data_IF_941969265446
#
_entry.id   IF_941969265446
#
_cell.length_a   1.000
_cell.length_b   1.000
_cell.length_c   1.000
_cell.angle_alpha   90.00
_cell.angle_beta   90.00
_cell.angle_gamma   90.00
#
_symmetry.space_group_name_H-M   'P 1'
#
loop_
_entity.id
_entity.type
_entity.pdbx_description
1 polymer ?
#
# COMPACT_ATOMS: atom_id res chain seq x y z
N UNK A 1 22.85 4.76 -8.46
CA UNK A 1 21.31 5.05 -7.84
C UNK A 1 21.38 5.43 -6.63
N UNK A 2 20.70 6.71 -6.10
CA UNK A 2 20.73 6.52 -4.67
C UNK A 2 19.40 6.65 -4.38
N UNK A 3 19.15 6.09 -3.30
CA UNK A 3 17.80 5.45 -2.42
C UNK A 3 17.72 6.54 -1.14
N UNK A 4 16.51 7.32 -0.37
CA UNK A 4 16.79 7.14 0.79
C UNK A 4 14.96 6.85 0.88
N UNK A 5 15.23 6.90 2.85
CA UNK A 5 13.71 6.65 3.30
C UNK A 5 12.96 7.64 2.38
N UNK A 6 11.85 7.26 2.78
CA UNK A 6 10.48 8.42 2.45
C UNK A 6 10.43 9.35 3.93
N UNK A 7 10.19 8.65 5.27
CA UNK A 7 10.52 9.29 6.40
C UNK A 7 11.35 10.36 6.81
N UNK A 8 12.67 10.45 5.53
CA UNK A 8 13.67 11.14 5.65
C UNK A 8 13.35 12.75 5.39
N UNK A 9 12.35 12.74 4.74
CA UNK A 9 11.57 14.15 4.56
C UNK A 9 10.95 14.87 5.64
N UNK A 10 11.28 15.47 5.99
CA UNK A 10 10.34 16.08 7.02
C UNK A 10 9.01 16.78 6.83
N UNK A 11 8.72 17.05 5.73
CA UNK A 11 7.81 17.44 5.02
C UNK A 11 6.51 16.72 4.63
N UNK A 12 7.19 15.34 4.83
CA UNK A 12 6.21 14.63 4.14
C UNK A 12 5.92 13.24 5.46
N UNK A 13 6.15 13.97 6.85
CA UNK A 13 5.45 13.53 7.95
C UNK A 13 4.07 13.89 8.23
N UNK A 14 3.69 14.92 7.93
CA UNK A 14 2.35 15.06 7.64
C UNK A 14 1.30 14.94 6.21
N UNK A 15 2.29 13.95 5.40
CA UNK A 15 0.85 13.63 4.56
C UNK A 15 -0.43 13.15 4.78
N UNK A 16 -1.37 13.36 4.40
CA UNK A 16 -2.80 12.98 4.58
C UNK A 16 -3.10 11.93 3.12
N UNK A 17 -2.69 11.99 2.10
CA UNK A 17 -2.63 10.82 1.13
C UNK A 17 -1.32 10.73 0.33
N UNK A 18 -1.26 9.18 0.30
CA UNK A 18 0.21 8.65 -0.34
C UNK A 18 -0.06 7.78 -1.64
N UNK A 19 0.34 8.14 -3.11
CA UNK A 19 0.31 7.42 -4.14
C UNK A 19 1.60 6.35 -3.96
N UNK A 20 1.34 5.20 -4.03
CA UNK A 20 2.76 4.05 -4.54
C UNK A 20 2.51 3.56 -5.58
N UNK A 21 2.98 3.83 -6.58
CA UNK A 21 3.30 2.85 -7.64
C UNK A 21 5.04 3.11 -8.07
N UNK A 22 5.56 2.19 -7.92
CA UNK A 22 6.96 1.97 -7.72
C UNK A 22 7.52 0.70 -8.39
N UNK A 23 7.21 0.18 -9.51
CA UNK A 23 7.94 -1.18 -9.61
C UNK A 23 8.90 -2.36 -9.48
N UNK A 24 7.96 -2.86 -8.15
CA UNK A 24 8.85 -3.84 -7.30
C UNK A 24 9.43 -3.15 -6.23
N UNK A 25 9.65 -1.96 -5.72
CA UNK A 25 9.71 -1.40 -4.67
C UNK A 25 8.48 -1.09 -3.68
N UNK A 26 7.93 -1.27 -3.89
CA UNK A 26 6.10 -0.65 -2.44
C UNK A 26 6.48 -1.37 -1.78
N UNK A 27 7.18 -2.28 -1.02
CA UNK A 27 7.12 -3.19 -0.02
C UNK A 27 8.43 -2.14 0.92
N UNK A 28 9.76 -1.47 -0.31
CA UNK A 28 10.88 -0.68 0.59
C UNK A 28 10.31 0.42 0.72
N UNK A 29 9.73 1.07 0.02
CA UNK A 29 8.80 2.32 0.28
C UNK A 29 8.06 2.36 1.42
N UNK A 30 7.26 1.10 2.00
CA UNK A 30 6.24 1.39 3.19
C UNK A 30 7.57 0.88 3.80
N UNK A 31 8.56 0.26 3.99
CA UNK A 31 9.67 -0.17 5.30
C UNK A 31 9.94 1.31 6.02
N UNK A 32 10.16 2.12 4.45
CA UNK A 32 10.71 3.31 4.26
C UNK A 32 10.36 4.72 4.96
N UNK A 33 8.66 4.17 5.11
CA UNK A 33 7.69 5.33 5.87
C UNK A 33 7.12 4.72 7.04
N UNK A 34 8.02 4.24 7.83
CA UNK A 34 7.84 3.71 9.34
C UNK A 34 7.04 4.62 10.47
N UNK A 35 8.34 6.38 10.11
CA UNK A 35 7.68 7.35 10.96
C UNK A 35 6.15 7.81 10.61
N UNK A 36 6.02 7.65 9.51
CA UNK A 36 4.49 8.22 8.65
C UNK A 36 3.50 7.42 9.46
N UNK A 37 3.81 5.90 9.23
CA UNK A 37 2.72 5.17 9.83
C UNK A 37 2.71 5.10 11.29
N UNK A 38 4.10 5.03 12.35
CA UNK A 38 3.84 5.69 13.47
C UNK A 38 2.98 6.69 14.03
N UNK A 39 2.46 7.67 13.34
CA UNK A 39 1.93 8.48 13.79
C UNK A 39 -0.07 8.29 13.86
N UNK A 40 -0.53 8.58 14.75
CA UNK A 40 -2.26 8.51 14.64
C UNK A 40 -3.07 9.62 14.45
N UNK A 41 -2.99 9.88 13.34
CA UNK A 41 -3.37 11.01 12.05
C UNK A 41 -3.70 9.60 10.95
N UNK A 42 -5.06 10.29 10.33
CA UNK A 42 -5.72 10.19 9.15
C UNK A 42 -4.83 9.65 8.13
N UNK A 43 -4.86 8.74 7.66
CA UNK A 43 -3.80 8.29 6.21
C UNK A 43 -4.87 7.44 5.26
N UNK A 44 -4.55 8.06 3.86
CA UNK A 44 -5.16 7.52 3.28
C UNK A 44 -3.51 6.86 1.82
N UNK A 45 -3.97 5.64 1.43
CA UNK A 45 -2.72 5.53 0.88
C UNK A 45 -3.43 4.75 -0.29
N UNK A 46 -3.02 4.99 -1.44
CA UNK A 46 -3.70 4.51 -2.99
C UNK A 46 -2.06 3.67 -3.52
N UNK A 47 -2.29 2.05 -3.74
CA UNK A 47 -1.45 1.35 -3.73
C UNK A 47 -1.37 0.51 -4.96
N UNK A 48 -0.28 0.49 -5.95
CA UNK A 48 -0.43 -0.72 -6.87
C UNK A 48 0.19 -1.26 -6.25
N UNK A 49 -0.90 -2.57 -6.41
CA UNK A 49 -0.39 -4.27 -6.08
C UNK A 49 -0.26 -5.00 -7.31
N UNK A 50 0.81 -5.79 -7.97
CA UNK A 50 0.66 -6.89 -8.56
C UNK A 50 1.44 -8.46 -7.80
N UNK A 51 0.63 -8.86 -7.61
CA UNK A 51 1.18 -9.82 -6.59
C UNK A 51 2.61 -10.73 -7.25
N UNK A 52 2.80 -10.95 -8.52
CA UNK A 52 4.15 -11.61 -8.89
C UNK A 52 5.36 -10.86 -8.73
N UNK A 53 5.14 -9.32 -8.05
CA UNK A 53 6.29 -8.21 -7.65
C UNK A 53 6.67 -8.75 -6.32
N UNK A 54 5.94 -9.62 -5.37
CA UNK A 54 6.32 -10.14 -3.76
C UNK A 54 6.57 -11.14 -4.14
N UNK A 55 7.46 -11.82 -3.11
CA UNK A 55 7.72 -13.23 -2.52
C UNK A 55 6.82 -13.90 -1.62
N UNK A 56 6.41 -13.05 -0.86
CA UNK A 56 5.29 -13.13 0.04
C UNK A 56 4.17 -12.46 -0.45
N UNK A 57 3.10 -11.78 -1.25
CA UNK A 57 2.44 -10.92 -0.95
C UNK A 57 0.97 -11.07 -0.09
N UNK A 58 0.95 -12.21 0.68
CA UNK A 58 -0.09 -12.75 1.60
C UNK A 58 0.24 -11.82 2.82
N UNK A 59 1.82 -11.79 3.23
CA UNK A 59 2.70 -11.00 4.35
C UNK A 59 2.46 -9.88 4.40
N UNK A 60 2.70 -8.76 3.20
CA UNK A 60 2.34 -7.85 2.79
C UNK A 60 1.12 -7.20 3.16
N UNK A 61 0.40 -7.58 2.44
CA UNK A 61 -1.36 -7.52 3.05
C UNK A 61 -1.33 -7.56 4.87
N UNK A 62 -1.06 -8.63 4.88
CA UNK A 62 -1.26 -8.48 6.61
C UNK A 62 -0.47 -8.00 7.45
N UNK A 63 0.49 -6.98 7.01
CA UNK A 63 1.54 -5.84 7.44
C UNK A 63 0.70 -4.46 7.15
N UNK A 64 0.16 -4.41 6.39
CA UNK A 64 -0.83 -3.55 5.56
C UNK A 64 -1.93 -3.57 6.86
N UNK A 65 -2.81 -4.78 7.02
CA UNK A 65 -3.70 -4.32 7.89
C UNK A 65 -3.35 -4.72 9.80
N UNK A 66 -1.93 -5.16 9.92
CA UNK A 66 -1.33 -4.79 11.12
C UNK A 66 -1.23 -3.20 11.29
N UNK A 67 -1.01 -2.61 10.02
CA UNK A 67 -0.74 -1.25 10.43
C UNK A 67 -1.94 -0.23 10.66
N UNK A 68 -3.31 -0.99 11.36
CA UNK A 68 -4.58 -0.52 10.72
C UNK A 68 -5.23 0.19 9.63
N UNK A 69 -5.20 -0.30 8.79
CA UNK A 69 -5.81 -0.12 7.55
C UNK A 69 -6.42 -0.91 6.96
N UNK A 70 -7.57 0.01 6.70
CA UNK A 70 -8.88 -0.84 5.82
C UNK A 70 -8.21 -0.95 4.46
N UNK A 71 -9.06 -2.47 4.13
CA UNK A 71 -9.04 -2.82 2.17
C UNK A 71 -9.82 -2.52 1.26
N UNK A 72 -9.75 -1.94 0.20
CA UNK A 72 -10.62 -1.28 -0.65
C UNK A 72 -10.27 -1.88 -1.86
N UNK A 73 -10.47 -1.98 -3.33
CA UNK A 73 -10.02 -1.72 -4.77
C UNK A 73 -10.61 -1.09 -5.24
N UNK A 74 -9.68 -0.13 -6.39
CA UNK A 74 -10.38 0.80 -7.08
C UNK A 74 -10.51 0.47 -8.69
N UNK A 75 -11.60 -0.05 -8.55
CA UNK A 75 -12.14 -0.82 -10.35
C UNK A 75 -12.44 0.77 -11.35
N UNK A 76 -12.36 0.40 -12.62
CA UNK A 76 -12.48 1.34 -13.56
C UNK A 76 -14.30 1.13 -13.54
N UNK A 77 -15.16 -0.10 -13.77
CA UNK A 77 -16.37 -0.15 -13.34
C UNK A 77 -16.90 0.39 -12.45
N UNK A 78 -16.88 -0.41 -11.25
CA UNK A 78 -17.39 -0.18 -10.38
C UNK A 78 -17.12 1.38 -9.18
N UNK A 79 -15.77 1.63 -9.27
CA UNK A 79 -15.33 2.40 -8.21
C UNK A 79 -14.38 2.08 -7.16
N UNK A 80 -14.62 2.30 -5.96
CA UNK A 80 -14.03 2.12 -4.74
C UNK A 80 -15.04 0.66 -4.26
N UNK A 81 -14.56 -0.65 -3.96
CA UNK A 81 -14.94 -2.36 -3.76
C UNK A 81 -14.40 -2.60 -2.16
N UNK A 82 -15.06 -2.46 -1.38
CA UNK A 82 -14.70 -3.32 -0.48
C UNK A 82 -13.97 -4.47 -0.56
N UNK A 83 -12.82 -4.99 -0.42
CA UNK A 83 -12.24 -6.38 -0.56
C UNK A 83 -11.44 -6.69 0.51
N UNK A 84 -10.85 -8.14 0.77
CA UNK A 84 -10.30 -9.15 1.61
C UNK A 84 -8.92 -9.61 1.02
N UNK A 85 -8.06 -9.79 2.58
CA UNK A 85 -7.00 -10.14 2.02
C UNK A 85 -7.00 -11.54 1.07
N UNK A 86 -8.13 -12.18 0.96
CA UNK A 86 -7.95 -13.87 0.27
C UNK A 86 -8.41 -13.31 -1.05
N UNK A 87 -8.99 -12.11 -1.17
CA UNK A 87 -10.03 -11.96 -2.14
C UNK A 87 -8.58 -11.34 -3.52
N UNK A 88 -8.11 -10.52 -2.69
CA UNK A 88 -6.84 -10.01 -3.32
C UNK A 88 -5.90 -11.67 -3.78
N UNK A 89 -5.54 -12.01 -3.27
CA UNK A 89 -4.77 -13.55 -2.86
C UNK A 89 -5.26 -14.38 -4.18
N UNK A 90 -6.52 -14.21 -4.46
CA UNK A 90 -6.99 -15.14 -5.42
C UNK A 90 -7.25 -14.79 -6.86
N UNK A 91 -6.95 -13.49 -7.05
CA UNK A 91 -7.04 -13.00 -8.58
C UNK A 91 -6.50 -14.02 -9.35
N UNK A 92 -5.97 -12.89 -10.45
CA UNK A 92 -4.87 -13.66 -11.14
C UNK A 92 -3.55 -12.46 -11.11
N UNK A 93 -2.18 -13.91 -10.74
CA UNK A 93 -1.29 -13.05 -10.16
C UNK A 93 -0.25 -12.15 -10.97
N UNK A 94 -0.35 -11.75 -12.19
CA UNK A 94 -0.11 -10.62 -12.95
C UNK A 94 -0.76 -9.76 -13.07
N UNK A 95 -1.75 -9.54 -12.40
CA UNK A 95 -2.82 -8.16 -12.92
C UNK A 95 -2.31 -7.30 -11.71
N UNK A 96 -2.16 -6.02 -11.95
CA UNK A 96 -2.05 -5.02 -11.19
C UNK A 96 -3.69 -4.33 -10.93
N UNK A 97 -3.76 -4.58 -9.17
CA UNK A 97 -4.93 -4.30 -8.54
C UNK A 97 -4.25 -2.86 -7.61
N UNK A 98 -5.33 -1.58 -7.76
CA UNK A 98 -4.93 -0.87 -7.45
C UNK A 98 -5.91 -0.45 -5.96
N UNK A 99 -5.11 -0.84 -5.10
CA UNK A 99 -5.46 -0.81 -3.92
C UNK A 99 -5.70 0.48 -3.03
N UNK A 100 -6.77 1.04 -2.19
CA UNK A 100 -7.23 1.90 -1.27
C UNK A 100 -7.15 1.52 0.23
N UNK A 101 -6.47 2.04 0.62
CA UNK A 101 -6.06 1.99 2.00
C UNK A 101 -6.54 3.17 2.95
N UNK A 102 -7.05 2.90 4.49
CA UNK A 102 -7.62 4.02 4.89
C UNK A 102 -7.58 3.58 6.23
N UNK A 103 -6.83 4.65 7.68
CA UNK A 103 -7.04 4.58 8.63
C UNK A 103 -7.37 6.05 9.49
#
# INVERSE_FOLDING_TARGET
MRTRRLDSYPELLDADLIKIDADTSEQAIWHGMAAILQQTRPLTIVLEFARVRYSDPGAFIDKILSDGFTLAEITLEAGIQLTTRDAILAAPPTEDVMLLLVR
#
